data_IF_460617221228
#
_entry.id   IF_460617221228
#
_cell.length_a   1.000
_cell.length_b   1.000
_cell.length_c   1.000
_cell.angle_alpha   90.00
_cell.angle_beta   90.00
_cell.angle_gamma   90.00
#
_symmetry.space_group_name_H-M   'P 1'
#
loop_
_entity.id
_entity.type
_entity.pdbx_description
1 polymer ?
#
# COMPACT_ATOMS: atom_id res chain seq x y z
N UNK A 1 -11.97 10.89 -5.05
CA UNK A 1 -11.67 12.38 -4.99
C UNK A 1 -9.73 12.18 -4.55
N UNK A 2 -9.55 11.93 -3.10
CA UNK A 2 -7.94 11.43 -2.91
C UNK A 2 -7.67 10.38 -2.91
N UNK A 3 -8.17 8.96 -2.68
CA UNK A 3 -8.10 8.24 -3.21
C UNK A 3 -7.31 7.91 -4.48
N UNK A 4 -8.31 8.77 -5.52
CA UNK A 4 -7.89 8.23 -6.84
C UNK A 4 -6.71 9.31 -7.16
N UNK A 5 -6.37 10.21 -6.81
CA UNK A 5 -5.19 10.99 -6.64
C UNK A 5 -4.14 10.62 -5.90
N UNK A 6 -4.07 9.69 -4.93
CA UNK A 6 -3.14 8.89 -4.36
C UNK A 6 -2.62 7.58 -5.48
N UNK A 7 -3.79 6.79 -5.85
CA UNK A 7 -3.35 5.92 -7.06
C UNK A 7 -3.07 6.58 -8.02
N UNK A 8 -3.08 7.61 -8.18
CA UNK A 8 -2.35 8.34 -9.62
C UNK A 8 -1.12 8.45 -9.36
N UNK A 9 -0.54 8.99 -8.12
CA UNK A 9 0.59 9.28 -7.61
C UNK A 9 1.30 8.30 -7.27
N UNK A 10 0.86 7.05 -7.27
CA UNK A 10 1.49 5.73 -6.55
C UNK A 10 2.12 5.55 -8.24
N UNK A 11 1.15 5.60 -9.33
CA UNK A 11 0.99 5.11 -10.69
C UNK A 11 2.48 5.94 -11.37
N UNK A 12 2.54 6.86 -11.33
CA UNK A 12 3.11 7.63 -11.74
C UNK A 12 4.80 7.78 -11.17
N UNK A 13 4.58 7.01 -9.98
CA UNK A 13 6.03 7.01 -9.11
C UNK A 13 6.40 8.34 -8.01
N UNK A 14 5.25 9.22 -7.77
CA UNK A 14 5.48 10.32 -7.37
C UNK A 14 5.57 9.89 -5.80
N UNK A 15 6.47 9.45 -5.08
CA UNK A 15 6.35 8.42 -3.72
C UNK A 15 5.62 9.54 -2.94
N UNK A 16 6.50 10.89 -2.58
CA UNK A 16 6.68 12.22 -1.42
C UNK A 16 5.32 12.22 -1.61
N UNK A 17 4.51 12.76 -2.80
CA UNK A 17 2.77 12.94 -2.87
C UNK A 17 2.16 11.66 -2.77
N UNK A 18 2.10 10.95 -2.74
CA UNK A 18 1.52 9.43 -2.08
C UNK A 18 1.82 9.59 -0.98
N UNK A 19 3.35 9.53 -0.09
CA UNK A 19 3.20 9.37 1.35
C UNK A 19 2.06 10.64 1.69
N UNK A 20 2.11 11.74 1.36
CA UNK A 20 1.54 13.13 1.50
C UNK A 20 -0.32 12.40 1.61
N UNK A 21 -0.62 12.14 0.83
CA UNK A 21 -2.05 11.54 0.51
C UNK A 21 -2.19 10.93 0.86
N UNK A 22 -1.60 9.89 1.57
CA UNK A 22 -1.89 8.29 2.39
C UNK A 22 -2.19 8.73 3.64
N UNK A 23 -1.30 9.58 4.27
CA UNK A 23 -1.95 10.35 5.46
C UNK A 23 -3.08 10.88 5.86
N UNK A 24 -3.88 11.50 4.81
CA UNK A 24 -5.36 11.94 4.99
C UNK A 24 -6.44 10.82 4.30
N UNK A 25 -5.82 9.42 3.97
CA UNK A 25 -6.40 8.32 3.97
C UNK A 25 -7.08 7.47 5.57
N UNK A 26 -9.07 7.61 5.30
CA UNK A 26 -8.84 7.16 6.46
C UNK A 26 -8.48 5.07 7.06
N UNK A 27 -8.20 4.62 5.60
CA UNK A 27 -8.04 3.18 5.04
C UNK A 27 -6.50 2.90 5.20
N UNK A 28 -5.41 3.48 5.94
CA UNK A 28 -3.92 4.17 5.54
C UNK A 28 -3.58 2.49 5.26
N UNK A 29 -3.78 1.72 6.51
CA UNK A 29 -2.91 0.27 6.09
C UNK A 29 -3.70 -0.41 4.89
N UNK A 30 -4.35 -0.59 4.26
CA UNK A 30 -5.19 -0.75 3.65
C UNK A 30 -4.59 -0.62 1.70
N UNK A 31 -4.54 1.34 2.25
CA UNK A 31 -4.15 1.59 1.13
C UNK A 31 -2.55 1.49 0.66
N UNK A 32 -1.54 1.17 1.85
CA UNK A 32 -0.40 1.41 1.81
C UNK A 32 -0.19 -0.26 0.91
N UNK A 33 -0.76 -1.33 1.72
CA UNK A 33 -0.62 -2.55 0.95
C UNK A 33 -1.07 -3.16 -0.70
N UNK A 34 -2.09 -1.99 -1.06
CA UNK A 34 -2.59 -1.87 -2.47
C UNK A 34 -1.27 -0.78 -3.03
N UNK A 35 -0.51 0.03 -2.62
CA UNK A 35 0.46 0.94 -3.11
C UNK A 35 2.03 -0.43 -3.48
N UNK A 36 1.80 -1.15 -2.26
CA UNK A 36 2.93 -1.96 -2.46
C UNK A 36 2.65 -3.24 -3.73
N UNK A 37 1.29 -3.62 -3.79
CA UNK A 37 0.88 -4.53 -5.34
C UNK A 37 1.03 -3.50 -6.18
N UNK A 38 0.52 -2.27 -6.19
CA UNK A 38 0.75 -1.66 -7.80
C UNK A 38 2.07 -1.35 -7.76
N UNK A 39 2.76 -1.07 -6.98
CA UNK A 39 4.21 -0.49 -7.28
C UNK A 39 5.30 -1.57 -7.82
N UNK A 40 5.03 -3.06 -6.84
CA UNK A 40 5.58 -4.27 -7.28
C UNK A 40 5.30 -4.73 -9.44
N UNK A 41 3.84 -4.54 -9.36
CA UNK A 41 3.70 -4.89 -10.48
C UNK A 41 4.12 -3.60 -12.13
N UNK A 42 4.13 -2.53 -11.28
CA UNK A 42 4.56 -1.40 -12.01
C UNK A 42 6.38 -1.40 -12.32
N UNK A 43 7.07 -1.87 -11.31
CA UNK A 43 8.66 -2.53 -11.22
C UNK A 43 8.23 -3.33 -12.54
N UNK A 44 8.12 -4.54 -12.60
CA UNK A 44 7.47 -6.08 -13.16
C UNK A 44 7.54 -5.58 -14.53
N UNK A 45 6.40 -4.24 -14.66
CA UNK A 45 6.34 -4.11 -16.30
C UNK A 45 7.40 -3.35 -17.33
N UNK A 46 8.22 -2.50 -16.15
CA UNK A 46 8.70 -1.44 -16.30
C UNK A 46 10.51 -1.89 -17.20
N UNK A 47 10.29 -1.27 -18.26
CA UNK A 47 11.51 -1.95 -18.83
C UNK A 47 12.51 -1.72 -18.64
N UNK A 48 12.95 0.16 -17.85
CA UNK A 48 13.93 0.76 -18.05
C UNK A 48 14.51 -0.02 -16.15
N UNK A 49 15.75 -0.30 -16.19
CA UNK A 49 16.53 -0.81 -14.92
C UNK A 49 16.46 0.03 -13.78
N UNK A 50 16.40 1.32 -13.94
CA UNK A 50 16.73 2.69 -12.97
C UNK A 50 15.32 2.74 -12.32
N UNK A 51 14.26 2.71 -13.43
CA UNK A 51 12.89 3.05 -13.21
C UNK A 51 12.25 1.72 -12.40
N UNK A 52 12.45 0.41 -12.82
CA UNK A 52 12.66 -0.42 -11.91
C UNK A 52 13.06 -0.59 -10.43
N UNK A 53 13.92 -0.48 -10.71
CA UNK A 53 14.39 -0.28 -8.55
C UNK A 53 13.54 1.16 -8.07
N UNK A 54 13.72 1.99 -8.80
CA UNK A 54 13.13 2.80 -8.56
C UNK A 54 11.19 2.32 -8.04
N UNK A 55 10.87 1.55 -8.55
CA UNK A 55 9.17 1.28 -8.27
C UNK A 55 9.31 -0.04 -7.10
N UNK A 56 10.74 -0.65 -7.31
CA UNK A 56 11.38 -1.25 -6.05
C UNK A 56 11.16 -0.98 -4.76
N UNK A 57 12.10 0.00 -4.58
CA UNK A 57 12.37 0.50 -3.62
C UNK A 57 10.88 1.24 -2.63
N UNK A 58 10.18 1.51 -3.72
CA UNK A 58 8.70 2.22 -3.58
C UNK A 58 7.85 1.48 -2.75
N UNK A 59 8.13 0.75 -3.30
CA UNK A 59 6.80 -1.03 -2.80
C UNK A 59 8.05 -1.20 -1.31
N UNK A 60 8.92 -1.71 -1.54
CA UNK A 60 9.32 -1.43 0.16
C UNK A 60 8.98 -0.56 1.48
N UNK A 61 9.55 0.81 0.89
CA UNK A 61 8.56 1.91 1.80
C UNK A 61 7.10 1.47 2.48
N UNK A 62 6.31 1.41 1.06
CA UNK A 62 5.19 1.38 1.65
C UNK A 62 4.47 0.27 2.17
N UNK A 63 5.38 -1.14 2.23
CA UNK A 63 5.46 -2.46 2.63
C UNK A 63 6.27 -1.95 4.42
N UNK A 64 6.77 -1.36 4.45
CA UNK A 64 7.32 -1.15 6.20
C UNK A 64 6.35 -0.24 6.55
N UNK A 65 5.69 1.04 5.75
CA UNK A 65 4.54 1.89 6.05
C UNK A 65 3.57 1.09 7.11
N UNK A 66 3.24 -0.22 6.30
CA UNK A 66 2.22 -1.57 6.70
C UNK A 66 2.26 -1.69 7.34
N UNK A 67 3.32 -2.43 7.56
CA UNK A 67 4.05 -3.21 8.82
C UNK A 67 4.21 -2.48 10.33
N UNK A 68 4.86 -1.21 10.40
CA UNK A 68 4.09 -0.03 11.22
C UNK A 68 2.94 0.14 11.39
N UNK A 69 2.02 -0.06 10.75
CA UNK A 69 0.88 0.66 11.26
C UNK A 69 0.23 -0.95 11.63
N UNK A 70 0.16 -2.13 11.28
CA UNK A 70 -0.04 -3.52 11.72
C UNK A 70 0.43 -3.43 13.06
N UNK A 71 1.83 -3.17 13.09
CA UNK A 71 2.18 -3.04 14.67
C UNK A 71 1.91 -2.49 15.43
N UNK A 72 1.37 -1.09 15.30
CA UNK A 72 0.81 -0.19 15.85
C UNK A 72 -0.76 -0.69 16.83
N UNK A 73 -1.32 -1.32 15.43
CA UNK A 73 -2.50 -1.63 15.52
C UNK A 73 -2.76 -2.93 16.36
N UNK A 74 -1.77 -3.67 16.07
CA UNK A 74 -1.43 -4.94 17.34
C UNK A 74 -1.56 -4.86 18.62
N UNK A 75 0.12 -3.84 18.74
CA UNK A 75 0.04 -3.38 20.45
C UNK A 75 -1.34 -2.68 20.77
N UNK A 76 -2.45 -2.07 20.17
CA UNK A 76 -3.32 -1.67 20.69
C UNK A 76 -4.64 -2.33 21.11
N UNK A 77 -4.79 -3.55 20.06
CA UNK A 77 -5.65 -5.07 20.08
C UNK A 77 -5.36 -5.91 19.19
N UNK A 78 -5.24 -6.95 19.48
CA UNK A 78 -5.01 -8.29 18.61
C UNK A 78 -5.91 -8.62 17.91
N UNK A 79 -7.13 -8.70 18.30
CA UNK A 79 -8.63 -9.59 18.16
C UNK A 79 -9.40 -8.53 16.83
N UNK A 80 -8.81 -7.16 16.90
CA UNK A 80 -9.52 -6.37 16.12
C UNK A 80 -8.47 -6.07 14.71
N UNK A 81 -6.82 -6.60 14.81
CA UNK A 81 -6.10 -6.69 13.80
C UNK A 81 -6.21 -7.46 12.69
N UNK A 82 -6.37 -8.61 13.60
CA UNK A 82 -6.89 -10.45 12.84
C UNK A 82 -7.82 -9.76 11.91
N UNK A 83 -9.02 -9.51 12.36
CA UNK A 83 -10.38 -8.74 11.68
C UNK A 83 -9.90 -7.73 10.50
N UNK A 84 -8.92 -7.13 10.44
CA UNK A 84 -8.87 -6.10 9.69
C UNK A 84 -7.67 -6.97 9.02
N UNK A 85 -6.77 -7.66 9.02
CA UNK A 85 -6.10 -8.29 7.97
C UNK A 85 -7.15 -9.31 7.25
N UNK A 86 -8.25 -10.14 7.78
CA UNK A 86 -8.64 -10.77 7.10
C UNK A 86 -10.16 -10.26 6.66
N UNK A 87 -10.82 -9.20 7.02
CA UNK A 87 -11.48 -8.14 6.42
C UNK A 87 -11.21 -8.06 5.02
N UNK A 88 -12.42 -8.78 3.88
CA UNK A 88 -12.32 -8.56 2.95
C UNK A 88 -13.14 -7.22 2.33
N UNK A 89 -12.55 -6.11 2.71
CA UNK A 89 -13.04 -4.60 2.14
C UNK A 89 -12.81 -4.86 0.82
N UNK A 90 -14.56 -4.98 0.03
CA UNK A 90 -14.94 -4.50 -1.14
C UNK A 90 -14.14 -3.26 -1.65
N UNK A 91 -13.17 -2.83 -1.17
CA UNK A 91 -12.43 -1.16 -1.69
C UNK A 91 -11.97 -1.42 -3.43
N UNK A 92 -11.18 -2.88 -3.20
CA UNK A 92 -9.82 -3.15 -4.58
C UNK A 92 -10.42 -4.29 -4.75
N UNK A 93 -11.62 -5.18 -5.11
CA UNK A 93 -11.61 -6.30 -5.34
C UNK A 93 -11.21 -7.44 -4.61
N UNK A 94 -11.99 -8.54 -4.56
CA UNK A 94 -11.56 -9.91 -3.72
C UNK A 94 -10.11 -10.30 -3.56
N UNK A 95 -10.01 -9.17 -2.64
CA UNK A 95 -8.35 -10.06 -2.22
C UNK A 95 -8.17 -9.56 -1.13
N UNK A 96 -7.74 -10.98 -0.10
CA UNK A 96 -7.73 -10.50 1.28
C UNK A 96 -6.34 -10.03 1.53
N UNK A 97 -5.55 -9.56 2.68
CA UNK A 97 -4.92 -8.50 2.90
C UNK A 97 -3.53 -9.52 2.84
N UNK A 98 -3.67 -10.88 3.04
CA UNK A 98 -2.62 -11.84 2.39
C UNK A 98 -2.32 -12.81 1.04
N UNK A 99 -3.38 -12.28 0.20
CA UNK A 99 -3.14 -12.78 -1.24
C UNK A 99 -2.20 -11.32 -1.77
N UNK A 100 -2.23 -10.79 -1.17
CA UNK A 100 -1.65 -9.27 -1.34
C UNK A 100 0.25 -9.02 -0.66
N UNK A 101 0.46 -10.24 -0.37
CA UNK A 101 1.93 -10.41 1.01
C UNK A 101 2.67 -10.93 -1.07
#
# INVERSE_FOLDING_TARGET
>A
MLRDLFLWSVYTGRIGTAFVLLLHIKARTGAALLAVALARRKSLLTKEMNQRNEFSDHAEKYEDYAKECINACHAQSEERTSRILLSEKEIYGKATYMQVS
#
